data_IF_771742261016
#
_entry.id   IF_771742261016
#
_cell.length_a   1.000
_cell.length_b   1.000
_cell.length_c   1.000
_cell.angle_alpha   90.00
_cell.angle_beta   90.00
_cell.angle_gamma   90.00
#
_symmetry.space_group_name_H-M   'P 1'
#
loop_
_entity.id
_entity.type
_entity.pdbx_description
1 polymer ?
#
# COMPACT_ATOMS: atom_id res chain seq x y z
N UNK A 1 32.53 -2.59 -17.38
CA UNK A 1 31.84 -2.27 -17.54
C UNK A 1 32.01 -2.64 -15.91
N UNK A 2 31.04 -1.60 -15.36
CA UNK A 2 30.99 -1.70 -13.79
C UNK A 2 29.27 -2.35 -13.25
N UNK A 3 29.43 -3.10 -12.79
CA UNK A 3 28.36 -4.22 -12.19
C UNK A 3 28.01 -3.22 -11.27
N UNK A 4 26.33 -2.44 -11.31
CA UNK A 4 25.90 -1.81 -10.42
C UNK A 4 25.90 -2.74 -9.05
N UNK A 5 26.29 -3.22 -8.14
CA UNK A 5 26.06 -3.62 -6.59
C UNK A 5 24.22 -2.97 -6.40
N UNK A 6 23.65 -3.99 -6.29
CA UNK A 6 22.31 -3.66 -5.74
C UNK A 6 22.35 -3.59 -4.31
N UNK A 7 21.81 -2.27 -3.51
CA UNK A 7 22.15 -2.60 -1.96
C UNK A 7 20.23 -2.31 -1.47
N UNK A 8 20.64 -3.31 -0.52
CA UNK A 8 19.16 -3.19 0.75
C UNK A 8 18.83 -2.00 0.81
N UNK A 9 17.28 -2.19 1.38
CA UNK A 9 16.85 -1.14 1.49
C UNK A 9 17.41 -0.05 2.90
N UNK A 10 17.99 -0.74 3.74
CA UNK A 10 18.44 -0.69 4.99
C UNK A 10 19.99 -0.24 4.85
N UNK A 11 20.54 -0.92 4.14
CA UNK A 11 22.02 -0.30 3.48
C UNK A 11 22.08 1.05 3.53
N UNK A 12 20.95 1.55 1.95
CA UNK A 12 20.86 2.50 1.87
C UNK A 12 20.75 3.68 2.97
N UNK A 13 20.01 3.84 3.84
CA UNK A 13 19.36 3.99 4.76
C UNK A 13 20.80 4.58 5.81
N UNK A 14 21.17 3.36 6.42
CA UNK A 14 22.15 3.19 6.86
C UNK A 14 23.79 4.48 6.44
N UNK A 15 23.45 4.47 5.09
CA UNK A 15 24.68 5.38 4.78
C UNK A 15 24.09 6.73 4.47
N UNK A 16 22.69 6.89 4.17
CA UNK A 16 22.04 8.33 4.50
C UNK A 16 22.18 8.94 5.60
N UNK A 17 21.69 7.59 6.66
CA UNK A 17 21.97 8.78 7.85
C UNK A 17 23.44 8.87 8.61
N UNK A 18 24.09 8.37 8.05
CA UNK A 18 26.12 8.69 8.43
C UNK A 18 26.40 10.06 7.79
N UNK A 19 25.63 9.90 6.66
CA UNK A 19 25.91 11.73 5.41
C UNK A 19 25.02 12.57 6.14
N UNK A 20 24.19 12.10 7.19
CA UNK A 20 23.69 13.04 7.86
C UNK A 20 23.59 13.52 9.42
N UNK A 21 24.84 12.80 9.92
CA UNK A 21 25.51 12.84 10.89
C UNK A 21 26.04 14.47 10.77
N UNK A 22 26.30 15.32 12.44
CA UNK A 22 26.84 16.18 12.03
C UNK A 22 28.21 15.82 11.92
N UNK A 23 28.79 17.17 10.79
CA UNK A 23 30.35 17.52 10.94
C UNK A 23 30.49 15.91 9.43
N UNK A 24 29.46 15.75 8.99
CA UNK A 24 29.91 14.07 8.42
C UNK A 24 30.39 15.30 6.26
N UNK A 25 31.27 14.20 6.09
CA UNK A 25 31.86 14.49 4.53
C UNK A 25 31.26 13.81 3.54
N UNK A 26 30.16 13.97 3.05
CA UNK A 26 29.43 13.40 1.91
C UNK A 26 30.36 12.43 1.03
N UNK A 27 31.15 13.51 0.28
CA UNK A 27 32.18 12.74 -0.74
C UNK A 27 33.14 11.91 0.20
N UNK A 28 33.44 11.37 1.38
CA UNK A 28 34.19 10.77 2.14
C UNK A 28 33.32 9.50 2.60
N UNK A 29 32.26 9.64 2.91
CA UNK A 29 30.81 8.84 3.11
C UNK A 29 30.90 8.01 1.66
N UNK A 30 30.39 8.73 0.45
CA UNK A 30 29.99 8.36 -0.54
C UNK A 30 31.72 7.36 -1.37
N UNK A 31 33.09 7.49 -1.05
CA UNK A 31 33.95 6.87 -1.67
C UNK A 31 33.55 5.65 -0.55
N UNK A 32 34.09 5.94 0.67
CA UNK A 32 34.21 4.85 1.78
C UNK A 32 32.98 3.39 1.84
N UNK A 33 31.90 3.93 0.82
CA UNK A 33 30.90 2.88 0.30
C UNK A 33 30.80 2.61 -0.97
N UNK A 34 31.62 3.10 -2.00
CA UNK A 34 31.80 3.07 -3.11
C UNK A 34 30.46 3.39 -3.77
N UNK A 35 29.69 4.69 -3.51
CA UNK A 35 28.38 5.07 -4.50
C UNK A 35 28.93 6.48 -4.88
N UNK A 36 28.09 6.61 -5.77
CA UNK A 36 28.32 8.47 -6.23
C UNK A 36 27.94 9.42 -5.60
N UNK A 37 27.84 10.42 -5.47
CA UNK A 37 27.33 11.67 -4.67
C UNK A 37 25.94 11.21 -4.77
N UNK A 38 25.53 11.59 -6.20
CA UNK A 38 23.90 11.34 -7.22
C UNK A 38 23.06 10.20 -6.27
N UNK A 39 23.96 9.10 -6.04
CA UNK A 39 22.84 8.44 -5.40
C UNK A 39 22.61 8.64 -4.04
N UNK A 40 23.44 8.84 -3.11
CA UNK A 40 23.07 9.46 -1.73
C UNK A 40 22.00 10.30 -1.89
N UNK A 41 22.34 11.75 -2.61
CA UNK A 41 20.89 12.82 -2.57
C UNK A 41 19.85 11.70 -3.20
N UNK A 42 19.60 11.34 -4.11
CA UNK A 42 18.87 10.86 -4.32
C UNK A 42 18.01 9.72 -3.09
N UNK A 43 18.69 8.74 -3.08
CA UNK A 43 18.55 8.02 -1.59
C UNK A 43 17.68 9.18 -0.05
N UNK A 44 18.73 10.04 -0.23
CA UNK A 44 18.59 11.30 1.27
C UNK A 44 17.04 11.78 1.03
N UNK A 45 16.83 12.03 -0.27
CA UNK A 45 15.50 12.71 -0.84
C UNK A 45 14.26 11.71 -0.52
N UNK A 46 13.99 10.46 -0.79
CA UNK A 46 12.98 9.06 -0.48
C UNK A 46 12.91 9.20 0.64
N UNK A 47 14.21 9.04 1.48
CA UNK A 47 14.05 8.77 2.84
C UNK A 47 13.20 9.63 3.56
N UNK A 48 13.29 11.04 3.41
CA UNK A 48 13.24 12.39 3.97
C UNK A 48 11.72 12.28 3.47
N UNK A 49 11.27 12.46 2.75
CA UNK A 49 10.15 12.45 1.93
C UNK A 49 9.03 11.09 2.66
N UNK A 50 9.45 10.05 2.47
CA UNK A 50 8.96 8.80 3.60
C UNK A 50 9.08 9.28 5.26
N UNK A 51 9.77 9.35 5.83
CA UNK A 51 9.69 10.05 7.20
C UNK A 51 8.95 11.11 7.26
N UNK A 52 8.56 12.04 6.26
CA UNK A 52 7.47 13.24 6.46
C UNK A 52 6.36 12.49 5.92
N UNK A 53 5.97 11.66 5.03
CA UNK A 53 4.89 11.17 5.41
C UNK A 53 4.24 10.38 6.38
N UNK A 54 4.95 9.42 6.87
CA UNK A 54 4.98 8.87 8.19
C UNK A 54 4.55 9.17 9.59
N UNK A 55 5.49 10.50 9.32
CA UNK A 55 4.79 11.92 10.35
C UNK A 55 3.53 12.39 10.32
N UNK A 56 3.07 12.18 9.09
CA UNK A 56 1.33 13.22 9.09
C UNK A 56 0.42 11.95 8.58
N UNK A 57 0.50 10.42 9.20
CA UNK A 57 -0.04 9.81 8.79
C UNK A 57 0.01 9.18 10.56
N UNK A 58 -0.99 9.33 10.93
CA UNK A 58 -0.89 8.44 12.72
C UNK A 58 -0.82 7.03 12.18
N UNK A 59 -0.11 6.23 13.13
CA UNK A 59 -0.12 5.10 13.20
C UNK A 59 -1.36 4.23 13.04
N UNK A 60 -1.65 3.81 12.11
CA UNK A 60 -3.16 2.68 11.75
C UNK A 60 -3.82 4.25 11.35
N UNK A 61 -3.97 4.95 10.63
CA UNK A 61 -4.50 6.57 10.08
C UNK A 61 -5.42 5.84 9.01
N UNK A 62 -3.80 5.09 8.39
CA UNK A 62 -3.99 5.52 7.08
C UNK A 62 -4.81 3.37 6.41
N UNK A 63 -4.42 3.02 7.46
CA UNK A 63 -4.48 1.16 7.52
C UNK A 63 -6.48 1.13 7.88
N UNK A 64 -6.77 1.98 9.33
CA UNK A 64 -8.03 2.09 9.81
C UNK A 64 -8.99 2.31 8.50
N UNK A 65 -8.39 3.74 7.44
CA UNK A 65 -9.23 4.14 6.76
C UNK A 65 -10.05 2.83 4.99
N UNK A 66 -8.10 2.65 4.53
CA UNK A 66 -8.62 1.12 3.92
C UNK A 66 -9.33 0.51 4.55
N UNK A 67 -9.30 -0.19 5.83
CA UNK A 67 -10.54 -1.28 6.35
C UNK A 67 -11.78 -0.81 6.52
N UNK A 68 -12.49 0.17 6.78
CA UNK A 68 -13.74 0.99 6.92
C UNK A 68 -13.97 1.21 5.06
N UNK A 69 -13.23 1.16 4.10
CA UNK A 69 -13.51 1.92 3.17
C UNK A 69 -13.65 0.04 2.38
N UNK A 70 -12.86 -1.15 2.51
CA UNK A 70 -12.92 -2.35 2.17
C UNK A 70 -14.07 -3.08 2.90
N UNK A 71 -14.72 -2.51 3.86
CA UNK A 71 -15.91 -3.04 4.53
C UNK A 71 -17.21 -2.36 4.08
N UNK A 72 -16.82 -0.97 3.68
CA UNK A 72 -18.11 -0.13 2.38
C UNK A 72 -18.35 -1.05 1.38
N UNK A 73 -17.10 -0.96 0.92
CA UNK A 73 -17.16 -1.42 -0.91
C UNK A 73 -17.43 -2.95 -0.54
N UNK A 74 -17.59 -3.97 0.68
CA UNK A 74 -17.97 -5.36 0.73
C UNK A 74 -19.29 -5.56 0.85
N UNK A 75 -20.23 -4.63 1.21
CA UNK A 75 -21.61 -4.23 1.52
C UNK A 75 -22.07 -4.05 0.31
N UNK A 76 -21.73 -3.22 -0.73
CA UNK A 76 -22.04 -2.32 -1.90
C UNK A 76 -21.93 -3.48 -2.65
N UNK A 77 -20.84 -4.32 -2.19
CA UNK A 77 -21.00 -5.84 -3.55
C UNK A 77 -22.07 -6.46 -2.90
N UNK A 78 -22.01 -6.99 -2.08
CA UNK A 78 -23.07 -7.64 -1.80
C UNK A 78 -24.41 -7.07 -1.93
N UNK A 79 -24.92 -6.16 -1.56
CA UNK A 79 -26.17 -5.53 -2.10
C UNK A 79 -26.39 -5.68 -4.03
N UNK A 80 -25.31 -5.33 -4.50
CA UNK A 80 -25.73 -5.17 -6.12
C UNK A 80 -25.80 -6.88 -6.37
N UNK A 81 -24.83 -7.83 -5.52
CA UNK A 81 -24.73 -9.32 -6.16
C UNK A 81 -26.31 -9.50 -5.59
N UNK A 82 -26.79 -9.72 -4.72
CA UNK A 82 -28.69 -9.80 -4.42
C UNK A 82 -29.55 -9.07 -5.56
N UNK A 83 -29.52 -8.25 -5.76
CA UNK A 83 -29.78 -7.44 -7.15
C UNK A 83 -29.93 -8.42 -8.78
N UNK A 84 -28.39 -8.58 -8.66
CA UNK A 84 -28.17 -9.08 -9.88
C UNK A 84 -28.63 -10.79 -10.16
N UNK A 85 -28.61 -11.59 -8.83
CA UNK A 85 -29.66 -12.56 -8.71
C UNK A 85 -30.90 -12.31 -8.84
N UNK A 86 -31.56 -11.84 -8.30
CA UNK A 86 -33.36 -11.85 -8.26
C UNK A 86 -33.49 -11.09 -9.67
N UNK A 87 -32.67 -10.21 -10.11
CA UNK A 87 -32.83 -9.80 -11.93
C UNK A 87 -32.53 -11.16 -12.90
N UNK A 88 -31.75 -11.74 -12.67
CA UNK A 88 -31.18 -13.03 -13.61
C UNK A 88 -32.37 -13.94 -12.71
N UNK A 89 -32.97 -14.61 -11.85
CA UNK A 89 -34.25 -15.05 -11.63
C UNK A 89 -35.37 -14.61 -12.27
N UNK A 90 -35.47 -12.98 -12.30
CA UNK A 90 -37.26 -12.45 -13.09
C UNK A 90 -36.74 -13.07 -14.88
N UNK A 91 -35.69 -12.34 -15.29
CA UNK A 91 -35.30 -12.77 -16.24
C UNK A 91 -35.28 -14.23 -16.82
N UNK A 92 -35.00 -15.05 -16.31
CA UNK A 92 -34.67 -16.79 -16.63
C UNK A 92 -36.37 -17.35 -16.15
N UNK A 93 -37.01 -16.38 -15.48
CA UNK A 93 -38.67 -16.81 -15.91
C UNK A 93 -39.23 -18.22 -14.77
N UNK A 94 -38.55 -18.10 -13.56
CA UNK A 94 -38.63 -19.00 -12.82
C UNK A 94 -39.88 -18.75 -11.38
N UNK A 95 -41.17 -19.29 -11.86
CA UNK A 95 -42.24 -18.97 -10.90
C UNK A 95 -41.78 -19.08 -9.27
N UNK A 96 -41.56 -18.45 -8.95
CA UNK A 96 -42.19 -18.56 -7.22
C UNK A 96 -43.14 -19.79 -6.95
N UNK A 97 -42.98 -20.74 -6.95
CA UNK A 97 -43.92 -22.11 -6.31
C UNK A 97 -44.35 -21.96 -5.09
N UNK A 98 -45.54 -21.57 -5.30
CA UNK A 98 -46.92 -21.12 -3.78
C UNK A 98 -46.37 -22.31 -3.10
N UNK A 99 -46.20 -22.42 -1.88
CA UNK A 99 -46.17 -23.20 -1.14
C UNK A 99 -47.73 -22.88 -0.24
N UNK A 100 -48.68 -23.19 -1.09
CA UNK A 100 -50.32 -23.57 -0.63
C UNK A 100 -50.32 -24.57 -0.34
N UNK A 101 -49.40 -25.41 0.50
CA UNK A 101 -49.63 -26.39 1.24
C UNK A 101 -50.65 -26.80 2.47
N UNK A 102 -52.19 -26.91 2.38
CA UNK A 102 -53.18 -27.50 2.98
C UNK A 102 -52.83 -28.98 2.95
N UNK A 103 -53.37 -29.34 4.40
CA UNK A 103 -53.19 -30.80 4.79
C UNK A 103 -52.89 -30.68 6.50
N UNK A 104 -54.26 -30.55 7.31
CA UNK A 104 -55.53 -31.33 7.20
C UNK A 104 -56.61 -30.18 7.79
#
# INVERSE_FOLDING_TARGET
MTTGKTRSAEEKLQIVLEGMAPRANISEVCRRHGISSTAYYEWRTKALAGMKQGLKTTPGGAETELRHENARLKKLVAEYALINDRLQETLEGRPQGKNDGGSS
#
